data_IF_440631237055
#
_entry.id   IF_440631237055
#
_cell.length_a   1.000
_cell.length_b   1.000
_cell.length_c   1.000
_cell.angle_alpha   90.00
_cell.angle_beta   90.00
_cell.angle_gamma   90.00
#
_symmetry.space_group_name_H-M   'P 1'
#
loop_
_entity.id
_entity.type
_entity.pdbx_description
1 polymer ?
#
# COMPACT_ATOMS: atom_id res chain seq x y z
N UNK A 1 -15.88 -2.23 -13.64
CA UNK A 1 -15.40 -2.51 -12.08
C UNK A 1 -14.26 -1.77 -11.71
N UNK A 2 -14.59 -0.37 -12.21
CA UNK A 2 -14.17 0.94 -11.56
C UNK A 2 -15.01 2.16 -10.92
N UNK A 3 -16.39 2.02 -11.19
CA UNK A 3 -17.34 2.72 -10.88
C UNK A 3 -17.56 3.10 -9.24
N UNK A 4 -17.11 1.90 -8.40
CA UNK A 4 -17.27 1.91 -6.99
C UNK A 4 -16.47 2.90 -6.47
N UNK A 5 -15.06 2.77 -7.30
CA UNK A 5 -14.47 3.69 -6.56
C UNK A 5 -14.52 5.11 -6.30
N UNK A 6 -14.20 5.15 -4.84
CA UNK A 6 -14.42 6.81 -4.46
C UNK A 6 -13.69 7.12 -2.84
N UNK A 7 -12.95 8.46 -3.45
CA UNK A 7 -11.70 9.16 -2.41
C UNK A 7 -12.74 9.55 -1.39
N UNK A 8 -12.16 8.65 0.09
CA UNK A 8 -12.78 8.78 1.30
C UNK A 8 -11.87 9.70 2.25
N UNK A 9 -13.11 10.45 3.22
CA UNK A 9 -11.71 11.23 4.30
C UNK A 9 -11.60 10.16 5.03
N UNK A 10 -10.38 10.82 5.94
CA UNK A 10 -9.65 9.97 6.95
C UNK A 10 -10.71 9.24 8.22
N UNK A 11 -11.57 10.12 8.36
CA UNK A 11 -13.27 9.86 9.30
C UNK A 11 -13.82 8.87 9.04
N UNK A 12 -14.07 9.04 7.67
CA UNK A 12 -14.64 7.84 6.73
C UNK A 12 -13.77 6.53 7.11
N UNK A 13 -12.44 6.34 6.94
CA UNK A 13 -11.91 4.79 7.11
C UNK A 13 -12.27 4.91 8.71
N UNK A 14 -12.14 5.58 9.90
CA UNK A 14 -12.16 5.14 11.33
C UNK A 14 -13.34 4.34 11.30
N UNK A 15 -14.61 5.19 10.83
CA UNK A 15 -15.75 4.25 10.77
C UNK A 15 -16.09 3.02 10.46
N UNK A 16 -15.24 2.93 9.13
CA UNK A 16 -14.95 1.35 8.35
C UNK A 16 -14.02 0.52 9.65
N UNK A 17 -12.99 1.21 10.25
CA UNK A 17 -12.20 0.24 11.39
C UNK A 17 -12.07 -1.25 11.61
N UNK A 18 -13.68 -1.41 11.81
CA UNK A 18 -14.20 -3.17 12.23
C UNK A 18 -13.84 -4.01 10.81
N UNK A 19 -14.24 -3.28 10.04
CA UNK A 19 -14.40 -4.25 8.34
C UNK A 19 -12.88 -4.35 7.97
N UNK A 20 -11.78 -3.74 8.37
CA UNK A 20 -10.18 -3.74 7.69
C UNK A 20 -10.07 -5.17 8.14
N UNK A 21 -10.39 -6.21 9.16
CA UNK A 21 -10.31 -7.44 9.49
C UNK A 21 -10.71 -8.59 8.73
N UNK A 22 -12.00 -7.79 7.69
CA UNK A 22 -12.30 -8.95 6.85
C UNK A 22 -11.68 -8.52 5.16
N UNK A 23 -11.00 -7.70 5.14
CA UNK A 23 -10.52 -7.31 4.22
C UNK A 23 -9.35 -7.91 4.45
N UNK A 24 -8.07 -7.48 5.08
CA UNK A 24 -6.63 -7.72 5.29
C UNK A 24 -6.59 -9.29 6.24
N UNK A 25 -8.05 -9.82 6.75
CA UNK A 25 -7.26 -11.05 7.79
C UNK A 25 -7.19 -10.10 8.96
N UNK A 26 -6.70 -11.11 10.30
CA UNK A 26 -6.66 -10.71 11.27
C UNK A 26 -5.31 -9.57 11.74
N UNK A 27 -5.82 -8.21 11.89
CA UNK A 27 -4.61 -6.88 11.75
C UNK A 27 -5.49 -6.20 12.77
N UNK A 28 -4.31 -5.64 12.91
CA UNK A 28 -4.01 -4.67 14.31
C UNK A 28 -4.63 -3.17 13.58
N UNK A 29 -6.12 -2.63 14.08
CA UNK A 29 -6.96 -1.85 13.43
C UNK A 29 -6.21 -0.28 14.20
N UNK A 30 -5.51 -0.05 14.52
CA UNK A 30 -5.14 0.93 14.98
C UNK A 30 -3.85 1.27 14.30
N UNK A 31 -2.74 0.01 14.38
CA UNK A 31 -1.59 0.11 12.97
C UNK A 31 -2.43 0.55 11.79
N UNK A 32 -3.75 -0.04 11.21
CA UNK A 32 -3.59 0.14 10.04
C UNK A 32 -4.52 1.62 9.26
N UNK A 33 -4.85 1.80 10.43
CA UNK A 33 -5.40 3.13 10.50
C UNK A 33 -4.13 4.51 11.07
N UNK A 34 -3.02 4.21 11.43
CA UNK A 34 -2.20 4.91 11.16
C UNK A 34 -1.06 4.82 10.16
N UNK A 35 -1.24 3.44 9.51
CA UNK A 35 -0.68 3.61 7.96
C UNK A 35 -0.99 4.22 6.51
N UNK A 36 -3.05 3.80 7.23
CA UNK A 36 -3.46 4.32 5.69
C UNK A 36 -3.17 6.15 5.62
N UNK A 37 -2.81 6.72 6.94
CA UNK A 37 -3.36 8.27 7.18
C UNK A 37 -1.61 8.39 6.82
N UNK A 38 -0.63 7.86 7.30
CA UNK A 38 1.23 8.38 6.87
C UNK A 38 1.01 8.16 5.05
N UNK A 39 0.24 6.89 4.21
CA UNK A 39 1.08 6.59 3.36
C UNK A 39 -0.09 8.01 2.57
N UNK A 40 -1.31 8.04 2.66
CA UNK A 40 -2.15 9.58 2.19
C UNK A 40 -1.33 10.35 2.85
N UNK A 41 -0.98 10.43 3.22
CA UNK A 41 -0.61 11.75 3.75
C UNK A 41 0.71 11.89 2.76
N UNK A 42 1.29 10.84 2.85
CA UNK A 42 2.59 11.20 1.61
C UNK A 42 2.04 11.01 -0.19
N UNK A 43 1.20 10.42 -0.29
CA UNK A 43 1.03 10.45 -1.44
C UNK A 43 -0.02 11.90 -2.01
N UNK A 44 -0.12 12.98 -0.99
CA UNK A 44 -0.88 14.25 -1.23
C UNK A 44 0.74 15.04 -1.20
N UNK A 45 1.84 14.63 -1.19
CA UNK A 45 2.97 15.38 -1.56
C UNK A 45 3.55 15.97 -2.90
N UNK A 46 2.77 15.07 -3.75
CA UNK A 46 2.70 15.12 -5.13
C UNK A 46 4.19 14.85 -5.80
N UNK A 47 5.32 14.03 -4.61
CA UNK A 47 6.29 14.18 -4.83
C UNK A 47 6.43 12.68 -5.63
N UNK A 48 6.70 13.19 -7.07
CA UNK A 48 6.79 12.22 -8.61
C UNK A 48 8.08 12.01 -8.83
N UNK A 49 9.03 10.27 -9.31
CA UNK A 49 9.92 10.55 -9.28
C UNK A 49 9.74 10.51 -10.96
N UNK A 50 10.93 10.95 -11.39
CA UNK A 50 10.85 11.17 -12.83
C UNK A 50 11.76 9.90 -13.99
N UNK A 51 10.93 9.12 -14.47
CA UNK A 51 11.43 7.88 -15.34
C UNK A 51 12.32 8.15 -16.46
N UNK A 52 12.85 8.94 -16.90
CA UNK A 52 13.25 9.91 -17.69
C UNK A 52 14.75 10.01 -16.69
N UNK A 53 14.77 10.60 -15.83
CA UNK A 53 15.95 11.16 -14.85
C UNK A 53 16.98 9.81 -14.45
N UNK A 54 15.73 8.56 -14.09
CA UNK A 54 16.21 7.41 -13.46
C UNK A 54 16.59 6.91 -14.63
N UNK A 55 16.06 6.34 -15.56
CA UNK A 55 17.03 6.17 -16.83
C UNK A 55 18.04 6.47 -17.28
N UNK A 56 18.71 7.53 -17.33
CA UNK A 56 19.61 8.54 -17.92
C UNK A 56 20.54 7.72 -16.40
N UNK A 57 20.31 8.00 -15.32
CA UNK A 57 21.04 7.23 -14.19
C UNK A 57 21.30 6.06 -14.22
N UNK A 58 21.23 4.86 -15.13
CA UNK A 58 21.36 3.85 -15.50
C UNK A 58 20.44 2.56 -14.98
N UNK A 59 19.63 3.09 -13.92
CA UNK A 59 18.74 1.93 -13.60
C UNK A 59 17.93 1.46 -14.76
N UNK A 60 17.58 -0.02 -14.52
CA UNK A 60 17.20 -0.69 -15.95
C UNK A 60 15.50 -0.48 -15.47
N UNK A 61 14.64 -0.48 -16.80
CA UNK A 61 13.47 -0.43 -16.82
C UNK A 61 12.94 -0.99 -15.80
N UNK A 62 11.56 -0.45 -15.45
CA UNK A 62 11.36 -1.75 -14.31
C UNK A 62 10.32 -2.90 -15.29
N UNK A 63 10.08 -3.79 -14.18
CA UNK A 63 9.70 -5.14 -14.50
C UNK A 63 8.12 -4.25 -15.23
N UNK A 64 7.74 -5.22 -16.07
CA UNK A 64 5.75 -5.41 -16.34
C UNK A 64 5.52 -5.43 -15.12
N UNK A 65 4.24 -5.02 -14.50
CA UNK A 65 3.34 -5.72 -13.35
C UNK A 65 2.81 -6.45 -13.45
N UNK A 66 2.37 -7.34 -14.44
CA UNK A 66 2.38 -8.80 -14.57
C UNK A 66 3.54 -9.83 -14.42
N UNK A 67 4.67 -9.23 -14.50
CA UNK A 67 5.28 -10.39 -14.85
C UNK A 67 6.34 -10.12 -13.25
N UNK A 68 6.00 -9.05 -12.33
CA UNK A 68 6.27 -8.63 -11.23
C UNK A 68 5.22 -9.36 -9.93
N UNK A 69 3.70 -9.38 -10.31
CA UNK A 69 2.85 -9.56 -9.15
C UNK A 69 3.05 -10.78 -8.64
N UNK A 70 3.80 -11.98 -9.75
CA UNK A 70 3.92 -13.24 -9.03
C UNK A 70 4.84 -13.33 -7.59
N UNK A 71 5.77 -12.58 -7.49
CA UNK A 71 6.62 -12.73 -6.58
C UNK A 71 6.18 -11.87 -5.50
N UNK A 72 5.27 -11.05 -5.61
CA UNK A 72 4.66 -10.35 -4.50
C UNK A 72 4.35 -11.55 -3.77
N UNK A 73 3.22 -12.18 -4.51
CA UNK A 73 1.90 -13.36 -3.96
C UNK A 73 3.32 -14.50 -3.39
N UNK A 74 4.30 -14.84 -4.02
CA UNK A 74 4.97 -15.89 -3.34
C UNK A 74 5.96 -15.37 -2.16
N UNK A 75 5.99 -14.19 -2.15
CA UNK A 75 7.05 -13.49 -0.82
C UNK A 75 6.06 -13.50 -0.11
N UNK A 76 4.92 -12.90 -0.48
CA UNK A 76 3.85 -12.69 0.97
C UNK A 76 3.06 -13.95 1.60
N UNK A 77 3.15 -15.06 0.97
CA UNK A 77 2.01 -16.27 1.40
C UNK A 77 2.50 -16.67 2.52
N UNK A 78 0.89 -16.88 3.48
CA UNK A 78 1.26 -17.35 4.50
C UNK A 78 1.65 -16.28 5.84
N UNK A 79 2.34 -14.77 5.29
CA UNK A 79 2.01 -13.47 6.45
C UNK A 79 1.10 -12.96 6.01
N UNK A 80 0.66 -12.74 7.49
CA UNK A 80 0.12 -11.57 8.28
C UNK A 80 0.40 -10.16 7.30
N UNK A 81 -0.45 -9.41 7.22
CA UNK A 81 -0.51 -8.22 7.33
C UNK A 81 0.77 -7.43 8.01
N UNK A 82 0.59 -7.87 9.62
CA UNK A 82 1.39 -6.91 10.77
C UNK A 82 2.66 -7.98 10.66
N UNK A 83 2.77 -9.05 9.96
CA UNK A 83 3.81 -9.32 9.53
C UNK A 83 5.03 -8.95 8.61
N UNK A 84 4.44 -8.30 7.98
CA UNK A 84 4.99 -7.59 6.50
C UNK A 84 4.95 -6.59 6.69
N UNK A 85 4.17 -5.64 8.23
CA UNK A 85 4.49 -4.21 8.45
C UNK A 85 5.57 -3.80 9.31
N UNK A 86 6.25 -5.12 9.89
CA UNK A 86 6.95 -4.96 11.17
C UNK A 86 8.35 -3.86 10.93
N UNK A 87 8.59 -3.37 9.89
CA UNK A 87 9.43 -2.31 9.96
C UNK A 87 8.78 -1.03 9.68
N UNK A 88 7.60 -0.98 9.45
CA UNK A 88 6.80 0.30 8.63
C UNK A 88 6.65 1.59 10.17
N UNK A 89 6.80 1.24 11.28
CA UNK A 89 6.79 2.17 12.37
C UNK A 89 7.69 1.69 13.47
N UNK A 90 8.79 1.32 12.99
CA UNK A 90 9.99 1.19 13.90
C UNK A 90 10.54 2.86 13.96
#
# INVERSE_FOLDING_TARGET
MGDEYAQVTYDALVKMRRQLKDIFGPCNERLMLKAMRLYGSFAMLNVRFSNEKILKLGMPKPPRFTDYIAGCVQSTRGLSIQQQMVVDFK
#
